data_IF_877118737006
#
_entry.id   IF_877118737006
#
_cell.length_a   1.000
_cell.length_b   1.000
_cell.length_c   1.000
_cell.angle_alpha   90.00
_cell.angle_beta   90.00
_cell.angle_gamma   90.00
#
_symmetry.space_group_name_H-M   'P 1'
#
loop_
_entity.id
_entity.type
_entity.pdbx_description
1 polymer ?
#
# COMPACT_ATOMS: atom_id res chain seq x y z
N UNK A 1 5.71 -12.79 -27.37
CA UNK A 1 6.40 -12.99 -26.13
C UNK A 1 5.33 -14.30 -25.29
N UNK A 2 6.29 -14.68 -24.80
CA UNK A 2 5.52 -15.44 -23.62
C UNK A 2 5.52 -14.48 -21.99
N UNK A 3 4.31 -14.25 -21.62
CA UNK A 3 4.43 -13.39 -20.46
C UNK A 3 3.57 -13.89 -19.33
N UNK A 4 4.10 -13.88 -18.14
CA UNK A 4 3.60 -14.06 -16.93
C UNK A 4 2.94 -13.19 -15.73
N UNK A 5 1.97 -12.84 -15.24
CA UNK A 5 1.77 -11.93 -14.52
C UNK A 5 1.47 -12.72 -13.10
N UNK A 6 2.00 -12.69 -11.98
CA UNK A 6 2.09 -13.04 -10.90
C UNK A 6 0.39 -12.65 -9.92
N UNK A 7 0.13 -13.22 -8.84
CA UNK A 7 -0.34 -12.21 -7.87
C UNK A 7 -1.87 -11.63 -8.06
N UNK A 8 -2.18 -12.40 -9.19
CA UNK A 8 -4.17 -11.47 -9.72
C UNK A 8 -5.22 -12.69 -9.10
N UNK A 9 -5.14 -12.28 -7.36
CA UNK A 9 -5.84 -12.67 -6.71
C UNK A 9 -7.51 -12.82 -6.74
N UNK A 10 -7.82 -11.96 -7.82
CA UNK A 10 -8.95 -11.26 -8.22
C UNK A 10 -9.64 -12.10 -9.27
N UNK A 11 -8.90 -12.37 -10.30
CA UNK A 11 -8.65 -12.79 -11.36
C UNK A 11 -9.55 -11.36 -12.46
N UNK A 12 -9.03 -10.21 -12.13
CA UNK A 12 -9.61 -9.08 -12.45
C UNK A 12 -8.57 -8.66 -13.59
N UNK A 13 -7.53 -9.02 -13.84
CA UNK A 13 -7.01 -8.09 -14.87
C UNK A 13 -7.21 -8.84 -16.64
N UNK A 14 -7.85 -10.01 -16.78
CA UNK A 14 -8.07 -10.11 -17.94
C UNK A 14 -9.79 -9.15 -18.59
N UNK A 15 -10.22 -8.29 -17.46
CA UNK A 15 -11.72 -7.77 -17.42
C UNK A 15 -11.21 -5.88 -17.60
N UNK A 16 -9.97 -5.76 -17.77
CA UNK A 16 -9.29 -4.76 -17.60
C UNK A 16 -9.45 -3.93 -19.24
N UNK A 17 -9.91 -2.83 -19.69
CA UNK A 17 -9.60 -2.45 -20.95
C UNK A 17 -8.48 -2.60 -21.18
N UNK A 18 -7.55 -2.24 -20.49
CA UNK A 18 -5.90 -1.98 -21.07
C UNK A 18 -4.92 -3.39 -20.89
N UNK A 19 -5.91 -4.61 -20.97
CA UNK A 19 -5.18 -6.21 -20.59
C UNK A 19 -5.28 -5.94 -22.37
N UNK A 20 -6.05 -5.35 -23.15
CA UNK A 20 -6.05 -5.91 -24.66
C UNK A 20 -4.69 -4.88 -25.39
N UNK A 21 -3.56 -4.59 -24.59
CA UNK A 21 -2.39 -3.95 -25.29
C UNK A 21 -1.40 -5.51 -25.02
N UNK A 22 -2.17 -6.25 -24.61
CA UNK A 22 -1.38 -7.45 -24.55
C UNK A 22 -1.73 -8.54 -26.03
N UNK A 23 -2.65 -8.12 -26.51
CA UNK A 23 -3.23 -8.60 -27.92
C UNK A 23 -1.64 -9.29 -28.53
N UNK A 24 -2.18 -10.24 -29.39
CA UNK A 24 -0.52 -11.30 -30.07
C UNK A 24 0.39 -11.74 -29.03
N UNK A 25 0.53 -11.61 -27.67
CA UNK A 25 1.05 -12.32 -26.17
C UNK A 25 0.42 -13.33 -26.25
N UNK A 26 1.21 -14.29 -25.91
CA UNK A 26 0.88 -15.75 -25.10
C UNK A 26 1.12 -15.22 -23.35
N UNK A 27 -0.33 -15.21 -22.89
CA UNK A 27 -0.59 -14.55 -21.53
C UNK A 27 -1.00 -15.30 -20.58
N UNK A 28 -0.11 -16.24 -19.34
CA UNK A 28 -0.70 -16.70 -18.50
C UNK A 28 -0.77 -15.38 -17.20
N UNK A 29 -1.75 -15.97 -16.47
CA UNK A 29 -2.44 -15.11 -15.43
C UNK A 29 -2.05 -15.76 -14.31
N UNK A 30 -1.37 -15.86 -12.98
CA UNK A 30 -1.84 -16.84 -12.14
C UNK A 30 -2.42 -16.05 -10.68
N UNK A 31 -3.72 -17.05 -10.34
CA UNK A 31 -4.40 -16.45 -9.47
C UNK A 31 -3.99 -16.47 -7.86
N UNK A 32 -3.08 -18.13 -7.87
CA UNK A 32 -2.46 -17.90 -6.21
C UNK A 32 -1.33 -17.08 -5.67
N UNK A 33 -0.48 -17.06 -4.48
CA UNK A 33 0.54 -16.72 -4.21
C UNK A 33 1.86 -17.70 -3.71
N UNK A 34 3.10 -17.95 -4.91
CA UNK A 34 3.95 -18.83 -4.76
C UNK A 34 5.03 -17.93 -4.11
N UNK A 35 5.61 -18.42 -3.07
CA UNK A 35 7.13 -17.89 -2.99
C UNK A 35 8.44 -18.54 -2.79
N UNK A 36 7.68 -19.95 -2.96
CA UNK A 36 8.95 -21.51 -2.89
C UNK A 36 9.42 -21.06 -4.52
N UNK A 37 10.73 -21.29 -4.12
CA UNK A 37 11.90 -20.95 -5.38
C UNK A 37 11.41 -22.20 -6.76
N UNK A 38 11.66 -23.26 -6.03
CA UNK A 38 11.62 -24.56 -7.09
C UNK A 38 10.31 -24.14 -7.91
N UNK A 39 9.39 -23.67 -6.98
CA UNK A 39 7.80 -23.81 -7.27
C UNK A 39 7.60 -22.44 -8.44
N UNK A 40 8.21 -21.35 -8.28
CA UNK A 40 8.47 -20.36 -8.79
C UNK A 40 9.05 -20.47 -10.31
N UNK A 41 10.34 -21.15 -10.34
CA UNK A 41 11.31 -20.96 -10.91
C UNK A 41 10.28 -22.42 -12.20
N UNK A 42 10.08 -22.99 -11.96
CA UNK A 42 9.19 -23.99 -12.78
C UNK A 42 7.87 -23.49 -13.32
N UNK A 43 7.37 -22.74 -12.71
CA UNK A 43 6.04 -21.83 -12.77
C UNK A 43 6.14 -20.98 -14.39
N UNK A 44 7.76 -20.12 -14.32
CA UNK A 44 7.92 -19.04 -14.63
C UNK A 44 9.50 -19.61 -15.87
N UNK A 45 9.47 -20.69 -16.25
CA UNK A 45 10.72 -21.54 -16.78
C UNK A 45 10.63 -21.03 -18.47
N UNK A 46 9.85 -20.45 -19.19
CA UNK A 46 9.13 -19.96 -20.14
C UNK A 46 9.01 -18.77 -20.43
N UNK A 47 8.96 -18.01 -19.11
CA UNK A 47 8.25 -16.41 -19.19
C UNK A 47 9.20 -15.43 -20.08
N UNK A 48 9.40 -15.04 -20.70
CA UNK A 48 9.93 -13.95 -21.34
C UNK A 48 9.95 -12.41 -20.94
N UNK A 49 8.98 -12.27 -20.54
CA UNK A 49 8.29 -10.63 -19.74
C UNK A 49 7.52 -11.12 -18.02
N UNK A 50 7.91 -10.61 -16.93
CA UNK A 50 6.92 -10.54 -16.23
C UNK A 50 6.25 -9.74 -15.70
N UNK A 51 5.18 -9.97 -15.55
CA UNK A 51 4.68 -8.53 -14.36
C UNK A 51 4.48 -8.64 -13.08
N UNK A 52 4.53 -7.92 -12.38
CA UNK A 52 4.49 -8.14 -10.94
C UNK A 52 3.31 -6.90 -10.38
N UNK A 53 2.40 -7.58 -9.37
CA UNK A 53 1.79 -6.75 -8.44
C UNK A 53 2.13 -6.61 -7.49
N UNK A 54 2.65 -4.97 -7.11
CA UNK A 54 3.20 -4.39 -5.81
C UNK A 54 4.26 -5.28 -5.59
N UNK A 55 4.83 -5.19 -4.63
CA UNK A 55 5.99 -5.92 -3.09
C UNK A 55 5.65 -7.58 -2.90
N UNK A 56 4.18 -8.27 -3.97
CA UNK A 56 4.02 -9.47 -3.36
C UNK A 56 4.65 -10.50 -3.42
N UNK A 57 5.69 -10.62 -4.53
CA UNK A 57 6.66 -11.73 -4.82
C UNK A 57 7.84 -11.56 -4.80
N UNK A 58 8.55 -11.90 -3.80
CA UNK A 58 10.23 -11.44 -4.15
C UNK A 58 10.90 -12.24 -5.25
N UNK A 59 11.73 -11.60 -6.04
CA UNK A 59 12.34 -11.49 -7.46
C UNK A 59 14.15 -11.54 -7.06
N UNK A 60 14.59 -12.89 -5.95
CA UNK A 60 15.65 -12.40 -5.85
C UNK A 60 16.64 -13.54 -6.90
N UNK A 61 18.27 -13.45 -6.43
CA UNK A 61 19.30 -14.32 -7.14
C UNK A 61 19.09 -15.31 -7.25
N UNK A 62 18.68 -16.73 -6.57
CA UNK A 62 18.10 -17.34 -6.54
C UNK A 62 17.61 -17.92 -7.32
N UNK A 63 16.35 -17.40 -7.68
CA UNK A 63 15.41 -17.42 -9.05
C UNK A 63 15.50 -16.83 -10.07
N UNK A 64 15.95 -16.15 -9.98
CA UNK A 64 16.68 -15.06 -11.78
C UNK A 64 17.50 -15.68 -12.27
N UNK A 65 18.34 -16.60 -11.33
CA UNK A 65 19.53 -17.21 -12.09
C UNK A 65 19.07 -18.84 -12.91
N UNK A 66 17.87 -19.07 -12.66
CA UNK A 66 17.28 -20.46 -12.97
C UNK A 66 16.03 -19.65 -14.28
N UNK A 67 15.71 -18.43 -14.52
CA UNK A 67 15.00 -18.06 -15.38
C UNK A 67 15.64 -17.47 -16.54
N UNK A 68 16.15 -18.63 -17.64
CA UNK A 68 17.48 -18.10 -18.70
C UNK A 68 16.42 -17.49 -20.25
N UNK A 69 15.05 -17.40 -19.85
CA UNK A 69 14.51 -16.79 -20.97
C UNK A 69 13.70 -15.38 -20.75
N UNK A 70 13.83 -15.31 -19.40
CA UNK A 70 13.44 -14.06 -19.13
C UNK A 70 14.05 -12.76 -19.63
N UNK A 71 13.55 -11.54 -20.26
CA UNK A 71 13.77 -10.19 -20.50
C UNK A 71 13.82 -9.05 -20.12
N UNK A 72 12.28 -9.08 -19.64
CA UNK A 72 12.03 -8.24 -18.85
C UNK A 72 10.80 -8.11 -17.68
N UNK A 73 11.66 -8.02 -16.58
CA UNK A 73 10.51 -7.21 -15.66
C UNK A 73 9.79 -5.98 -15.84
N UNK A 74 8.16 -6.09 -15.75
CA UNK A 74 7.26 -4.31 -15.68
C UNK A 74 6.44 -4.97 -14.34
N UNK A 75 6.89 -3.89 -13.93
CA UNK A 75 5.84 -2.94 -12.95
C UNK A 75 5.90 -1.41 -12.46
N UNK A 76 4.79 -1.54 -11.29
CA UNK A 76 4.94 0.21 -11.05
C UNK A 76 5.65 0.63 -10.04
N UNK A 77 6.18 1.54 -9.53
CA UNK A 77 6.59 2.38 -7.93
C UNK A 77 8.10 1.43 -7.80
N UNK A 78 8.04 1.71 -6.08
CA UNK A 78 9.14 1.23 -5.94
C UNK A 78 9.12 -0.37 -5.84
N UNK A 79 10.53 -0.96 -6.03
CA UNK A 79 10.46 -2.25 -6.11
C UNK A 79 11.88 -3.17 -5.56
N UNK A 80 11.79 -2.50 -4.24
CA UNK A 80 12.81 -3.11 -3.32
C UNK A 80 12.92 -4.84 -3.12
N UNK A 81 11.49 -5.27 -3.71
CA UNK A 81 11.37 -7.05 -3.92
C UNK A 81 12.46 -7.20 -5.01
N UNK A 82 12.89 -6.60 -6.09
CA UNK A 82 13.81 -6.75 -6.80
C UNK A 82 15.12 -6.83 -6.56
N UNK A 83 16.08 -7.90 -7.51
CA UNK A 83 17.77 -7.61 -7.43
C UNK A 83 17.83 -6.80 -8.46
N UNK A 84 17.94 -5.68 -9.23
CA UNK A 84 18.24 -4.97 -9.64
C UNK A 84 19.82 -5.09 -10.30
N UNK A 85 20.67 -5.37 -9.58
CA UNK A 85 22.09 -5.77 -9.96
C UNK A 85 22.36 -6.94 -10.41
N UNK A 86 21.13 -7.84 -10.06
CA UNK A 86 21.41 -9.51 -10.21
C UNK A 86 20.61 -9.27 -11.61
N UNK A 87 19.32 -9.21 -12.18
CA UNK A 87 18.99 -8.47 -13.12
C UNK A 87 19.73 -7.63 -14.19
N UNK A 88 20.48 -6.61 -13.85
CA UNK A 88 21.61 -5.51 -14.38
C UNK A 88 22.81 -7.04 -15.00
N UNK A 89 23.35 -8.10 -14.46
CA UNK A 89 23.94 -8.65 -14.73
C UNK A 89 24.06 -10.01 -15.77
N UNK A 90 22.47 -10.49 -15.66
CA UNK A 90 21.87 -11.40 -16.54
C UNK A 90 21.07 -10.62 -17.43
N UNK A 91 21.10 -9.41 -18.05
CA UNK A 91 20.62 -8.77 -18.78
C UNK A 91 19.10 -8.98 -19.22
N UNK A 92 18.61 -8.88 -17.92
CA UNK A 92 16.99 -8.59 -17.78
C UNK A 92 16.79 -7.09 -17.40
N UNK A 93 16.17 -6.60 -18.68
CA UNK A 93 15.68 -5.35 -18.09
C UNK A 93 14.26 -4.73 -16.84
N UNK A 94 14.66 -4.01 -16.12
CA UNK A 94 13.34 -3.63 -15.03
C UNK A 94 12.83 -2.46 -15.43
N UNK A 95 11.19 -2.39 -16.01
CA UNK A 95 11.12 -1.44 -16.44
C UNK A 95 9.80 -1.00 -15.60
N UNK A 96 10.11 -0.14 -14.38
CA UNK A 96 8.95 0.75 -13.50
C UNK A 96 8.44 2.22 -13.25
N UNK A 97 7.53 2.54 -13.84
CA UNK A 97 6.93 3.96 -14.00
C UNK A 97 7.05 4.79 -12.46
N UNK A 98 7.91 5.11 -11.83
CA UNK A 98 7.77 5.62 -11.09
C UNK A 98 6.77 7.17 -10.07
N UNK A 99 6.89 8.02 -11.78
CA UNK A 99 6.15 9.20 -11.61
C UNK A 99 4.84 9.35 -12.72
N UNK A 100 4.18 8.21 -12.35
CA UNK A 100 2.68 8.35 -13.08
C UNK A 100 2.08 10.04 -12.92
N UNK A 101 1.96 10.16 -13.81
CA UNK A 101 1.17 11.80 -13.30
C UNK A 101 -0.30 11.88 -13.65
N UNK A 102 -0.73 10.92 -14.02
CA UNK A 102 -1.61 10.50 -13.48
C UNK A 102 -2.21 10.37 -11.68
N UNK A 103 -3.41 11.29 -11.11
CA UNK A 103 -3.59 11.02 -9.94
C UNK A 103 -4.32 10.05 -9.35
N UNK A 104 -3.71 9.74 -8.65
CA UNK A 104 -4.53 8.24 -7.90
C UNK A 104 -4.96 8.44 -6.36
N UNK A 105 -6.34 8.33 -6.04
CA UNK A 105 -7.15 8.93 -5.20
C UNK A 105 -7.65 7.22 -4.26
N UNK A 106 -7.43 6.19 -4.46
CA UNK A 106 -8.09 4.74 -4.36
C UNK A 106 -7.49 4.51 -2.59
N UNK A 107 -6.15 5.03 -2.56
CA UNK A 107 -5.39 4.89 -1.19
C UNK A 107 -5.89 5.93 -0.14
N UNK A 108 -5.96 6.99 -0.23
CA UNK A 108 -7.06 8.01 0.11
C UNK A 108 -8.47 7.89 0.44
N UNK A 109 -9.15 7.31 -0.14
CA UNK A 109 -10.48 7.04 -0.39
C UNK A 109 -10.65 5.61 1.09
N UNK A 110 -9.72 4.90 0.12
CA UNK A 110 -10.17 4.00 1.61
C UNK A 110 -9.39 3.76 3.15
N UNK A 111 -8.63 5.05 3.18
CA UNK A 111 -8.16 5.75 4.06
C UNK A 111 -9.27 6.12 4.91
N UNK A 112 -10.04 7.28 4.32
CA UNK A 112 -11.29 7.74 4.39
C UNK A 112 -12.52 6.38 5.07
N UNK A 113 -12.83 5.86 3.77
CA UNK A 113 -13.89 4.76 4.75
C UNK A 113 -13.43 3.86 5.62
N UNK A 114 -12.04 3.96 6.06
CA UNK A 114 -11.48 2.94 7.84
C UNK A 114 -11.59 4.30 8.43
N UNK A 115 -11.50 5.50 8.22
CA UNK A 115 -12.01 6.32 9.23
C UNK A 115 -13.46 6.16 10.18
N UNK A 116 -14.26 6.45 9.06
CA UNK A 116 -15.66 6.34 9.01
C UNK A 116 -15.92 5.18 9.57
N UNK A 117 -15.65 3.79 8.85
CA UNK A 117 -15.77 2.05 8.93
C UNK A 117 -15.48 2.26 10.74
N UNK A 118 -14.51 2.88 11.55
CA UNK A 118 -14.22 2.71 13.08
C UNK A 118 -14.82 3.50 13.81
N UNK A 119 -14.83 4.78 13.50
CA UNK A 119 -15.72 5.78 13.98
C UNK A 119 -16.99 5.61 14.21
N UNK A 120 -18.23 4.83 13.43
CA UNK A 120 -18.86 4.67 13.35
C UNK A 120 -19.53 2.88 13.99
N UNK A 121 -18.66 2.10 14.42
CA UNK A 121 -18.37 0.95 14.46
C UNK A 121 -19.11 0.05 13.35
N UNK A 122 -18.95 0.70 12.37
CA UNK A 122 -19.82 -0.27 10.91
C UNK A 122 -19.45 -1.66 10.78
N UNK A 123 -17.99 -2.42 10.88
CA UNK A 123 -17.73 -3.60 11.00
C UNK A 123 -18.91 -4.28 12.36
N UNK A 124 -18.78 -4.15 13.19
CA UNK A 124 -19.44 -4.91 14.24
C UNK A 124 -20.36 -4.59 14.46
N UNK A 125 -21.28 -3.46 13.84
CA UNK A 125 -22.77 -3.47 13.46
C UNK A 125 -22.75 -4.16 12.37
N UNK A 126 -22.21 -4.61 11.50
CA UNK A 126 -23.16 -5.34 10.48
C UNK A 126 -22.78 -7.27 11.12
N UNK A 127 -21.61 -7.22 12.01
CA UNK A 127 -21.81 -8.52 12.55
C UNK A 127 -22.67 -9.23 13.42
N UNK A 128 -23.37 -8.12 14.17
CA UNK A 128 -24.07 -8.19 15.34
C UNK A 128 -25.85 -8.22 14.39
N UNK A 129 -26.08 -7.09 13.70
CA UNK A 129 -26.63 -7.79 12.90
C UNK A 129 -27.28 -9.06 12.10
N UNK A 130 -25.91 -9.25 11.78
CA UNK A 130 -25.87 -10.88 11.49
C UNK A 130 -26.25 -11.71 12.27
N UNK A 131 -25.62 -11.59 13.39
CA UNK A 131 -25.86 -12.21 14.58
C UNK A 131 -27.32 -11.96 15.04
N UNK A 132 -27.88 -10.86 14.58
CA UNK A 132 -29.78 -11.18 15.10
C UNK A 132 -29.67 -10.05 16.34
N UNK A 133 -29.05 -9.03 16.15
CA UNK A 133 -28.80 -8.38 17.75
C UNK A 133 -28.54 -7.12 17.08
N UNK A 134 -29.50 -6.32 17.68
CA UNK A 134 -29.71 -4.94 17.26
C UNK A 134 -29.04 -3.30 17.58
N UNK A 135 -28.12 -2.95 17.35
CA UNK A 135 -27.34 -1.74 18.10
C UNK A 135 -26.77 -2.04 19.25
N UNK A 136 -25.20 -2.20 19.04
CA UNK A 136 -24.46 -2.53 19.64
C UNK A 136 -23.70 -1.56 20.80
N UNK A 137 -24.04 -0.75 20.87
CA UNK A 137 -23.05 0.31 20.83
C UNK A 137 -23.11 1.69 20.08
N UNK A 138 -22.92 3.06 20.77
CA UNK A 138 -22.52 4.20 20.25
C UNK A 138 -21.09 4.15 19.60
N UNK A 139 -21.02 4.89 17.87
CA UNK A 139 -20.01 5.46 17.42
C UNK A 139 -20.07 6.84 17.50
N UNK A 140 -18.90 7.19 16.84
CA UNK A 140 -18.80 9.02 17.37
C UNK A 140 -18.80 9.77 15.32
N UNK A 141 -19.28 10.92 16.17
CA UNK A 141 -19.18 11.69 14.61
C UNK A 141 -17.74 12.08 14.51
N UNK A 142 -17.63 13.17 13.32
CA UNK A 142 -16.29 13.46 12.80
C UNK A 142 -16.12 14.95 13.27
N UNK A 143 -17.18 15.52 12.74
CA UNK A 143 -17.25 16.95 12.92
C UNK A 143 -17.03 17.61 14.76
N UNK A 144 -16.24 18.70 14.31
CA UNK A 144 -15.51 19.51 15.45
C UNK A 144 -14.25 18.56 16.12
N UNK A 145 -13.87 16.98 15.62
CA UNK A 145 -12.84 16.01 16.41
C UNK A 145 -11.51 17.01 15.31
N UNK A 146 -10.61 16.60 16.26
CA UNK A 146 -8.94 17.30 15.53
C UNK A 146 -8.36 15.74 14.24
N UNK A 147 -8.41 15.63 13.20
CA UNK A 147 -7.55 15.18 12.39
C UNK A 147 -6.22 15.61 12.32
N UNK A 148 -5.17 14.44 13.08
CA UNK A 148 -3.96 14.48 12.70
C UNK A 148 -3.12 13.60 11.47
N UNK A 149 -2.33 14.39 10.62
CA UNK A 149 -2.02 14.30 9.45
C UNK A 149 -0.44 13.82 9.58
N UNK A 150 0.30 12.72 9.93
CA UNK A 150 1.40 12.68 9.57
C UNK A 150 1.98 12.13 8.52
N UNK A 151 2.45 12.86 7.91
CA UNK A 151 3.21 13.05 6.63
C UNK A 151 2.14 13.40 5.67
N UNK A 152 2.58 15.13 5.04
CA UNK A 152 1.80 15.57 4.17
C UNK A 152 2.83 15.21 2.72
N UNK A 153 2.99 13.91 2.17
CA UNK A 153 2.71 13.74 1.06
C UNK A 153 1.36 13.74 0.05
N UNK A 154 1.47 13.17 -1.47
CA UNK A 154 0.32 12.85 -2.19
C UNK A 154 -1.11 12.74 -1.27
N UNK A 155 -0.84 11.42 -0.87
CA UNK A 155 -2.33 10.43 -0.63
C UNK A 155 -2.38 11.44 1.05
N UNK A 156 -1.39 11.86 1.75
CA UNK A 156 -2.07 12.72 2.85
C UNK A 156 -2.54 13.91 2.69
N UNK A 157 -2.28 14.54 1.76
CA UNK A 157 -2.77 16.06 1.30
C UNK A 157 -4.42 15.94 1.32
N UNK A 158 -4.12 14.94 0.33
CA UNK A 158 -5.96 14.38 0.07
C UNK A 158 -7.00 13.86 0.92
N UNK A 159 -6.12 13.43 2.32
CA UNK A 159 -7.25 12.73 3.27
C UNK A 159 -7.43 14.22 4.31
N UNK A 160 -6.25 15.08 4.24
CA UNK A 160 -6.49 16.37 5.15
C UNK A 160 -7.40 16.67 3.94
N UNK A 161 -7.92 16.97 3.25
CA UNK A 161 -8.93 17.61 2.14
C UNK A 161 -10.64 17.46 2.87
N UNK A 162 -10.28 15.56 2.84
CA UNK A 162 -11.24 15.36 3.65
C UNK A 162 -11.94 15.02 4.63
N UNK A 163 -10.81 15.35 5.56
CA UNK A 163 -11.07 15.69 6.82
C UNK A 163 -11.42 17.08 6.86
N UNK A 164 -10.95 18.61 6.34
CA UNK A 164 -11.60 19.72 6.16
C UNK A 164 -13.13 19.56 5.70
N UNK A 165 -13.46 18.99 4.57
CA UNK A 165 -14.63 19.10 4.10
C UNK A 165 -16.37 17.86 4.92
N UNK A 166 -15.55 17.24 5.87
CA UNK A 166 -16.03 16.59 6.98
C UNK A 166 -16.22 17.61 8.61
N UNK A 167 -15.27 19.01 8.22
CA UNK A 167 -15.47 20.09 9.43
C UNK A 167 -14.71 19.22 10.83
N UNK A 168 -13.58 18.50 10.48
CA UNK A 168 -13.10 18.22 11.42
C UNK A 168 -11.89 19.43 11.23
N UNK A 169 -11.08 19.85 12.39
CA UNK A 169 -10.06 20.42 12.62
C UNK A 169 -8.53 19.71 12.57
N UNK A 170 -8.43 20.30 11.54
CA UNK A 170 -7.08 19.07 10.74
C UNK A 170 -5.47 19.75 10.99
N UNK A 171 -4.88 18.79 11.41
CA UNK A 171 -3.45 19.51 12.14
C UNK A 171 -2.50 18.82 11.22
N UNK A 172 -0.99 18.76 10.84
CA UNK A 172 -0.51 18.42 9.88
C UNK A 172 1.15 18.26 10.85
N UNK A 173 2.10 17.21 10.78
CA UNK A 173 3.02 17.26 10.93
C UNK A 173 3.88 16.58 9.99
N UNK A 174 5.26 16.64 9.58
CA UNK A 174 5.69 16.25 8.31
C UNK A 174 7.22 16.58 8.33
N UNK A 175 7.80 16.57 7.86
CA UNK A 175 9.11 17.05 7.26
C UNK A 175 9.27 18.85 6.46
N UNK A 176 9.72 19.58 6.46
CA UNK A 176 9.78 21.19 6.11
C UNK A 176 9.45 20.95 4.82
N UNK A 177 9.98 20.68 3.61
CA UNK A 177 9.25 20.66 2.83
C UNK A 177 7.41 20.49 2.27
N UNK A 178 7.46 19.48 3.62
CA UNK A 178 5.78 19.17 2.99
C UNK A 178 5.40 19.51 4.32
N UNK A 179 5.53 20.62 4.75
CA UNK A 179 5.07 21.72 6.00
C UNK A 179 4.65 23.09 5.41
N UNK A 180 5.42 23.62 4.55
CA UNK A 180 5.45 24.78 4.13
C UNK A 180 4.55 24.67 3.12
N UNK A 181 4.24 22.94 2.24
CA UNK A 181 2.91 22.88 1.48
C UNK A 181 1.54 23.03 2.08
N UNK A 182 1.61 22.52 3.24
CA UNK A 182 0.64 22.17 4.41
C UNK A 182 0.37 23.91 4.67
N UNK A 183 1.18 24.69 4.84
CA UNK A 183 0.58 25.81 5.35
C UNK A 183 0.33 26.44 4.16
N UNK A 184 0.78 26.18 2.81
CA UNK A 184 0.17 27.40 1.84
C UNK A 184 -1.62 26.52 1.39
N UNK A 185 -1.61 25.09 1.96
CA UNK A 185 -3.12 24.69 1.64
C UNK A 185 -3.87 25.23 2.93
N UNK A 186 -3.65 26.01 3.85
CA UNK A 186 -3.95 26.43 4.92
C UNK A 186 -4.41 25.53 5.91
N UNK A 187 -3.67 24.62 6.03
CA UNK A 187 -3.55 23.69 7.14
C UNK A 187 -3.17 24.45 8.43
N UNK A 188 -3.33 23.76 9.83
CA UNK A 188 -2.77 23.85 11.27
C UNK A 188 -1.48 22.91 11.08
N UNK A 189 -0.38 23.78 11.53
CA UNK A 189 1.12 22.56 11.75
C UNK A 189 0.87 22.33 13.12
N UNK A 190 0.97 21.38 13.47
CA UNK A 190 1.30 20.65 14.79
C UNK A 190 2.68 20.87 15.26
N UNK A 191 2.51 21.77 16.48
CA UNK A 191 3.72 21.97 16.99
C UNK A 191 4.64 21.12 17.78
N UNK A 192 4.70 19.96 17.51
CA UNK A 192 5.54 19.01 17.57
C UNK A 192 4.83 17.19 17.12
N UNK A 193 5.76 15.95 17.30
CA UNK A 193 5.27 15.10 16.66
C UNK A 193 4.37 14.46 18.24
N UNK A 194 4.88 14.82 19.66
CA UNK A 194 4.14 14.58 20.64
C UNK A 194 2.39 15.02 20.74
N UNK A 195 2.08 16.69 20.48
CA UNK A 195 1.03 17.49 20.20
C UNK A 195 0.16 16.56 19.05
N UNK A 196 0.62 15.92 18.04
CA UNK A 196 -0.13 15.17 17.52
C UNK A 196 -0.27 14.43 17.71
N UNK A 197 0.11 13.19 18.53
CA UNK A 197 -0.45 11.76 18.80
C UNK A 197 -1.10 12.41 20.24
N UNK A 198 -1.21 13.09 20.92
CA UNK A 198 -2.01 13.97 22.28
C UNK A 198 -3.25 14.71 22.11
N UNK A 199 -2.91 15.42 21.25
CA UNK A 199 -4.49 16.36 21.32
C UNK A 199 -5.16 15.69 19.78
N UNK A 200 -4.61 15.02 18.88
CA UNK A 200 -5.93 14.95 17.97
C UNK A 200 -6.76 13.30 18.45
N UNK A 201 -8.14 13.38 17.87
CA UNK A 201 -8.76 12.43 17.86
C UNK A 201 -8.78 11.51 17.04
N UNK A 202 -8.00 11.75 15.97
CA UNK A 202 -7.57 10.84 14.55
C UNK A 202 -6.40 11.14 14.20
N UNK A 203 -5.52 10.23 14.29
CA UNK A 203 -4.13 10.19 13.63
C UNK A 203 -3.67 9.52 12.73
N UNK A 204 -3.33 9.75 11.33
CA UNK A 204 -3.42 8.90 10.47
C UNK A 204 -1.82 8.65 9.16
N UNK A 205 -1.51 7.84 9.42
CA UNK A 205 -0.03 7.53 8.97
C UNK A 205 -0.17 7.93 7.32
N UNK A 206 0.84 8.58 6.99
CA UNK A 206 0.97 8.98 5.26
C UNK A 206 2.44 9.17 4.80
N UNK A 207 3.53 8.31 5.70
CA UNK A 207 4.89 8.25 5.36
C UNK A 207 5.59 7.14 4.92
N UNK A 208 6.37 7.46 3.96
CA UNK A 208 7.24 6.20 3.02
C UNK A 208 8.14 5.31 4.23
N UNK A 209 7.84 4.42 3.78
CA UNK A 209 9.06 3.68 4.95
C UNK A 209 10.02 3.48 4.17
N UNK A 210 11.45 3.95 5.01
CA UNK A 210 12.64 4.19 4.75
C UNK A 210 13.46 3.50 6.05
N UNK A 211 14.73 3.31 5.95
CA UNK A 211 15.49 3.15 7.28
C UNK A 211 15.05 4.55 8.52
N UNK A 212 14.88 5.69 7.84
CA UNK A 212 14.74 6.79 8.71
C UNK A 212 13.43 6.54 9.50
N UNK A 213 12.32 6.03 9.01
CA UNK A 213 11.34 6.26 8.97
C UNK A 213 10.17 5.21 9.93
N UNK A 214 11.11 3.69 9.89
CA UNK A 214 11.27 2.63 10.36
C UNK A 214 10.81 2.78 12.19
N UNK A 215 9.70 2.37 12.67
CA UNK A 215 9.76 2.35 14.12
C UNK A 215 9.26 3.74 14.30
N UNK A 216 9.15 4.54 13.55
CA UNK A 216 8.97 6.44 13.80
C UNK A 216 7.72 6.43 14.72
N UNK A 217 6.65 5.86 14.85
CA UNK A 217 5.79 5.49 15.69
C UNK A 217 6.03 4.57 16.84
N UNK A 218 5.93 5.22 18.22
CA UNK A 218 6.81 4.32 19.54
C UNK A 218 6.08 3.95 19.96
N UNK A 219 5.85 3.45 21.19
CA UNK A 219 4.98 2.77 22.28
C UNK A 219 4.16 4.08 22.93
N UNK A 220 5.65 4.97 23.16
CA UNK A 220 5.17 6.11 23.92
C UNK A 220 4.49 7.29 23.00
N UNK A 221 4.38 7.24 22.03
CA UNK A 221 3.47 8.21 20.68
C UNK A 221 2.23 7.42 21.22
N UNK A 222 2.18 6.09 21.30
CA UNK A 222 0.79 5.67 20.88
C UNK A 222 0.08 6.29 22.39
N UNK A 223 0.58 5.79 23.41
CA UNK A 223 0.34 5.76 24.63
C UNK A 223 -0.07 7.63 25.11
N UNK A 224 0.42 8.50 24.37
CA UNK A 224 0.04 9.63 24.72
C UNK A 224 -1.03 10.24 23.96
N UNK A 225 -1.93 9.06 22.63
CA UNK A 225 -3.43 9.26 22.24
C UNK A 225 -4.16 9.39 23.10
N UNK A 226 -5.27 9.63 23.21
CA UNK A 226 -6.91 9.60 23.96
C UNK A 226 -7.48 7.84 24.11
N UNK A 227 -8.17 7.58 25.04
CA UNK A 227 -8.55 6.37 24.86
C UNK A 227 -9.30 6.05 23.80
N UNK A 228 -10.38 7.34 23.70
CA UNK A 228 -11.33 7.50 22.16
C UNK A 228 -10.89 7.70 21.24
N UNK A 229 -9.34 8.00 20.41
CA UNK A 229 -8.77 8.20 19.66
C UNK A 229 -8.71 7.31 18.61
N UNK A 230 -8.83 7.15 17.40
CA UNK A 230 -8.09 6.05 16.02
C UNK A 230 -7.00 6.61 15.99
N UNK A 231 -6.27 5.33 15.65
CA UNK A 231 -4.83 5.29 14.60
C UNK A 231 -5.58 4.79 13.56
N UNK A 232 -4.87 5.55 12.45
CA UNK A 232 -5.13 4.87 10.80
C UNK A 232 -3.61 4.78 10.38
N UNK A 233 -3.50 3.15 9.80
CA UNK A 233 -2.22 2.75 8.97
C UNK A 233 -2.90 2.29 7.91
N UNK A 234 -2.79 2.94 6.70
CA UNK A 234 -2.87 1.97 5.22
C UNK A 234 -1.36 2.90 4.53
N UNK A 235 -0.24 2.97 5.54
CA UNK A 235 1.32 3.33 4.56
C UNK A 235 1.44 1.71 4.53
N UNK A 236 2.70 1.85 5.59
CA UNK A 236 3.32 0.65 5.80
C UNK A 236 3.24 -0.06 7.60
N UNK A 237 2.86 -1.22 8.02
CA UNK A 237 3.08 -2.06 9.45
C UNK A 237 4.49 -1.43 9.45
N UNK A 238 5.81 -1.52 9.06
CA UNK A 238 6.50 -1.23 10.48
C UNK A 238 7.18 0.33 9.99
N UNK A 239 5.78 1.12 9.64
CA UNK A 239 6.40 2.73 10.58
C UNK A 239 5.57 2.69 12.17
N UNK A 240 5.44 1.50 12.57
CA UNK A 240 5.10 1.39 14.30
C UNK A 240 6.22 0.44 14.53
N UNK A 241 6.57 0.51 15.24
CA UNK A 241 7.55 0.12 16.36
C UNK A 241 6.72 -1.44 16.88
N UNK A 242 7.55 -2.54 16.47
CA UNK A 242 7.26 -3.84 16.56
C UNK A 242 6.22 -3.71 17.75
N UNK A 243 4.72 -4.87 17.90
CA UNK A 243 4.52 -4.84 18.99
C UNK A 243 3.82 -3.92 19.31
N UNK A 244 4.25 -2.88 19.21
CA UNK A 244 3.72 -1.32 20.19
C UNK A 244 2.06 -1.18 19.75
N UNK A 245 1.42 -1.57 18.86
CA UNK A 245 0.41 -1.28 18.45
C UNK A 245 -0.37 -2.11 19.19
N UNK A 246 -0.29 -3.51 18.87
CA UNK A 246 -1.01 -4.63 19.60
C UNK A 246 -1.27 -4.10 21.63
N UNK A 247 0.15 -3.76 22.07
CA UNK A 247 -0.22 -3.53 23.39
C UNK A 247 -0.33 -2.37 24.03
N UNK A 248 -0.60 -1.07 23.12
CA UNK A 248 -0.94 0.42 23.28
C UNK A 248 -2.50 -0.27 23.31
N UNK A 249 -3.16 -0.92 22.68
CA UNK A 249 -4.71 -1.46 21.99
C UNK A 249 -5.13 -1.92 23.14
N UNK A 250 -4.27 -3.17 23.70
CA UNK A 250 -4.93 -3.61 24.78
C UNK A 250 -4.59 -3.11 25.88
N UNK A 251 -3.85 -2.28 26.24
CA UNK A 251 -3.50 -0.97 27.12
C UNK A 251 -4.95 0.33 27.33
N UNK A 252 -5.65 0.58 25.54
CA UNK A 252 -6.67 1.21 25.49
C UNK A 252 -6.32 2.54 25.52
N UNK A 253 -5.32 2.63 24.51
CA UNK A 253 -4.64 3.92 24.26
C UNK A 253 -3.67 3.57 23.18
N UNK A 254 -4.32 4.07 21.27
CA UNK A 254 -5.42 4.33 21.66
C UNK A 254 -6.36 3.71 21.81
N UNK A 255 -7.89 4.10 21.79
CA UNK A 255 -8.75 2.99 21.88
C UNK A 255 -9.18 2.40 21.18
N UNK A 256 -8.97 3.00 19.64
CA UNK A 256 -9.50 2.32 18.67
C UNK A 256 -8.37 1.93 17.28
N UNK A 257 -7.86 1.23 16.58
CA UNK A 257 -6.88 1.35 15.24
C UNK A 257 -7.78 1.06 13.68
N UNK A 258 -7.86 1.31 12.55
CA UNK A 258 -7.66 0.80 11.71
C UNK A 258 -6.74 0.69 10.41
N UNK A 259 -6.17 -0.58 10.01
CA UNK A 259 -5.33 -0.75 9.61
C UNK A 259 -5.76 -1.47 8.02
N UNK A 260 -4.55 -1.18 7.15
CA UNK A 260 -4.63 -1.81 5.64
C UNK A 260 -3.55 -2.53 5.38
N UNK A 261 -2.04 -3.06 6.32
CA UNK A 261 -0.84 -3.10 6.42
C UNK A 261 -0.66 -4.05 7.35
N UNK A 262 0.40 -5.05 7.23
CA UNK A 262 0.75 -6.00 8.41
C UNK A 262 2.34 -6.23 8.11
N UNK A 263 3.26 -6.71 8.42
CA UNK A 263 4.31 -6.66 8.94
C UNK A 263 4.92 -8.20 7.79
N UNK A 264 3.74 -9.17 7.62
CA UNK A 264 4.54 -9.95 6.96
C UNK A 264 3.23 -10.11 5.71
N UNK A 265 3.11 -10.19 4.51
CA UNK A 265 2.10 -10.20 3.60
C UNK A 265 2.05 -10.83 2.79
N UNK A 266 1.60 -11.74 2.19
CA UNK A 266 -0.11 -11.89 2.27
C UNK A 266 0.16 -12.36 3.76
N UNK A 267 -1.24 -11.92 4.73
CA UNK A 267 -0.74 -12.20 5.94
C UNK A 267 -1.21 -13.91 6.48
N UNK A 268 -0.36 -14.54 6.64
CA UNK A 268 -0.41 -16.15 6.72
C UNK A 268 -1.71 -16.58 7.84
N UNK A 269 -1.13 -15.51 8.92
CA UNK A 269 -2.13 -16.62 10.22
C UNK A 269 -3.52 -15.63 10.51
N UNK A 270 -4.49 -16.45 10.51
CA UNK A 270 -5.69 -15.86 10.85
C UNK A 270 -6.13 -15.75 11.80
N UNK A 271 -4.79 -16.00 12.94
CA UNK A 271 -5.00 -16.30 14.63
C UNK A 271 -3.90 -14.46 15.06
N UNK A 272 -3.68 -13.64 14.09
CA UNK A 272 -2.87 -12.45 13.71
C UNK A 272 -3.95 -11.70 15.35
N UNK A 273 -2.79 -10.82 16.34
CA UNK A 273 -3.29 -10.61 17.28
C UNK A 273 -4.37 -9.13 16.68
N UNK A 274 -3.90 -8.71 15.84
CA UNK A 274 -5.30 -7.66 15.52
C UNK A 274 -6.24 -7.88 14.82
N UNK A 275 -6.45 -9.23 14.44
CA UNK A 275 -7.75 -9.55 13.95
C UNK A 275 -8.51 -10.10 14.96
N UNK A 276 -7.97 -10.40 16.28
CA UNK A 276 -8.63 -10.73 17.35
C UNK A 276 -8.88 -9.52 18.23
N UNK A 277 -8.88 -8.80 18.43
CA UNK A 277 -9.14 -7.22 18.93
C UNK A 277 -10.60 -6.56 17.74
N UNK A 278 -11.73 -6.27 19.01
CA UNK A 278 -12.81 -5.84 19.00
C UNK A 278 -12.97 -4.48 18.35
N UNK A 279 -11.37 -3.38 18.59
CA UNK A 279 -11.23 -2.12 18.56
C UNK A 279 -10.33 -2.07 17.68
N UNK A 280 -10.41 -2.54 16.41
CA UNK A 280 -9.18 -2.93 15.69
C UNK A 280 -10.41 -2.85 14.06
N UNK A 281 -10.26 -2.45 13.22
CA UNK A 281 -10.60 -2.57 11.49
C UNK A 281 -9.42 -3.20 10.83
N UNK A 282 -9.50 -4.09 10.31
CA UNK A 282 -8.57 -4.64 9.45
C UNK A 282 -9.17 -5.30 8.13
N UNK A 283 -8.31 -4.49 6.77
CA UNK A 283 -8.33 -4.81 5.79
C UNK A 283 -7.24 -5.16 5.09
N UNK A 284 -7.00 -6.16 3.94
CA UNK A 284 -5.92 -7.05 3.56
C UNK A 284 -5.04 -6.23 2.69
N UNK A 285 -4.45 -4.94 2.54
CA UNK A 285 -3.85 -4.55 1.67
C UNK A 285 -4.42 -4.12 0.50
N UNK A 286 -5.61 -3.69 0.67
CA UNK A 286 -6.80 -2.92 -0.65
C UNK A 286 -6.40 -1.76 -0.98
N UNK A 287 -5.56 -0.56 -0.25
CA UNK A 287 -5.78 0.99 -0.64
C UNK A 287 -5.02 1.65 -1.86
N UNK A 288 -4.80 0.53 -2.97
CA UNK A 288 -4.77 0.45 -4.47
C UNK A 288 -5.91 -0.60 -5.21
N UNK A 289 -6.24 -1.46 -4.49
CA UNK A 289 -7.41 -2.32 -4.96
C UNK A 289 -8.96 -1.67 -5.33
N UNK A 290 -8.65 -0.94 -6.65
CA UNK A 290 -9.96 -0.68 -7.18
C UNK A 290 -9.53 -0.88 -8.68
N UNK A 291 -10.81 -0.93 -9.64
CA UNK A 291 -10.62 -1.31 -10.68
C UNK A 291 -10.44 0.41 -12.01
N UNK A 292 -10.31 1.44 -11.37
CA UNK A 292 -10.13 2.58 -11.69
C UNK A 292 -8.16 2.42 -11.39
N UNK A 293 -7.80 2.17 -10.61
CA UNK A 293 -6.81 2.10 -10.10
C UNK A 293 -5.66 1.29 -10.68
N UNK A 294 -6.45 0.26 -10.66
CA UNK A 294 -6.07 -1.07 -11.76
C UNK A 294 -5.43 -0.74 -13.09
N UNK A 295 -6.81 -0.26 -13.95
CA UNK A 295 -7.06 0.44 -15.13
C UNK A 295 -5.39 1.51 -15.49
N UNK A 296 -5.34 2.58 -14.21
CA UNK A 296 -4.35 3.55 -14.30
C UNK A 296 -3.12 2.33 -14.21
N UNK A 297 -2.74 1.32 -13.22
CA UNK A 297 -1.50 0.61 -13.01
C UNK A 297 -1.02 0.06 -14.26
N UNK A 298 -1.90 -0.65 -14.52
CA UNK A 298 -1.39 -1.82 -15.31
C UNK A 298 -1.66 -1.43 -17.12
N UNK A 299 -2.34 -0.33 -17.62
CA UNK A 299 -2.21 0.30 -18.51
C UNK A 299 -0.75 1.26 -18.93
N UNK A 300 0.01 1.42 -17.41
CA UNK A 300 1.36 1.78 -17.53
C UNK A 300 2.26 0.55 -18.02
N UNK A 301 1.71 -0.19 -16.86
CA UNK A 301 2.66 -2.28 -16.85
C UNK A 301 2.77 -2.34 -18.56
N UNK A 302 1.84 -2.33 -19.02
CA UNK A 302 1.68 -3.17 -20.63
C UNK A 302 2.15 -1.82 -21.50
N UNK A 303 1.69 -1.09 -20.89
CA UNK A 303 2.76 0.22 -22.15
C UNK A 303 4.25 -0.17 -22.11
N UNK A 304 4.63 -0.57 -20.78
CA UNK A 304 6.11 -0.90 -20.64
C UNK A 304 6.29 -1.90 -21.66
N UNK A 305 5.39 -2.93 -22.16
CA UNK A 305 5.41 -4.90 -22.26
C UNK A 305 5.04 -4.20 -23.97
N UNK A 306 5.11 -3.59 -24.48
CA UNK A 306 4.51 -2.99 -25.68
C UNK A 306 5.84 -2.31 -26.63
N UNK A 307 6.33 -1.19 -25.56
CA UNK A 307 7.08 -0.43 -25.60
C UNK A 307 8.63 -1.59 -25.87
N UNK A 308 8.77 -2.50 -24.83
CA UNK A 308 10.09 -3.36 -25.21
C UNK A 308 9.52 -4.17 -26.23
N UNK A 309 8.20 -4.72 -26.57
CA UNK A 309 8.60 -5.99 -27.77
C UNK A 309 8.66 -4.90 -28.92
N UNK A 310 8.17 -3.61 -29.16
CA UNK A 310 8.86 -2.79 -29.87
C UNK A 310 10.09 -2.88 -30.35
N UNK A 311 11.59 -2.80 -29.61
CA UNK A 311 12.54 -2.75 -29.54
C UNK A 311 12.98 -1.05 -29.03
N UNK A 312 11.79 -0.56 -28.05
CA UNK A 312 12.02 0.97 -27.53
C UNK A 312 11.45 0.60 -26.15
N UNK A 313 12.50 0.13 -25.23
CA UNK A 313 11.96 0.58 -23.48
C UNK A 313 11.94 1.39 -23.04
N UNK A 314 10.86 1.39 -22.60
CA UNK A 314 10.28 2.76 -21.44
C UNK A 314 10.61 2.83 -20.00
N UNK A 315 11.18 3.67 -18.80
CA UNK A 315 10.82 3.51 -17.26
C UNK A 315 11.61 2.54 -17.08
N UNK A 316 12.90 2.61 -18.13
CA UNK A 316 13.84 1.47 -17.66
C UNK A 316 15.07 2.14 -16.32
N UNK A 317 14.58 0.92 -14.73
CA UNK A 317 15.40 1.17 -13.64
C UNK A 317 17.33 0.92 -13.90
N UNK A 318 17.42 -0.21 -15.18
CA UNK A 318 18.92 -0.48 -15.30
C UNK A 318 19.22 -0.53 -16.30
N UNK A 319 19.46 1.02 -16.91
CA UNK A 319 19.57 1.53 -18.49
C UNK A 319 20.94 0.67 -18.61
N UNK A 320 21.79 0.19 -17.99
CA UNK A 320 23.07 -0.46 -18.22
C UNK A 320 23.12 -1.85 -19.05
N UNK A 321 21.88 -1.95 -18.92
CA UNK A 321 21.47 -3.56 -19.84
C UNK A 321 21.43 -2.89 -21.26
N UNK A 322 20.34 -1.91 -21.45
CA UNK A 322 20.56 -1.87 -23.22
C UNK A 322 21.67 -1.51 -24.19
N UNK A 323 22.97 -1.72 -23.53
CA UNK A 323 23.86 -1.92 -24.43
C UNK A 323 24.15 -3.56 -24.71
N UNK A 324 23.94 -4.21 -23.63
CA UNK A 324 24.32 -5.46 -23.86
C UNK A 324 23.28 -6.58 -24.38
N UNK A 325 23.92 -7.15 -25.65
CA UNK A 325 23.05 -7.89 -26.52
C UNK A 325 23.41 -9.25 -25.69
N UNK A 326 21.98 -10.23 -25.05
CA UNK A 326 22.41 -11.42 -24.85
C UNK A 326 21.95 -12.09 -26.58
#
# INVERSE_FOLDING_TARGET
MKISILDDYHDTLRTLRCFGKLAGHDVTVWNDHVQDEDALAARLADTEALVLIRERTEIRTPLLERLPRLRLISQRSVFPHIDIDTCTRLGVIVSSNMHAGTPSYAAAELTWGLVLAAMRRIPQQMAALRAGKWQIGVGSTLRGKTLGIFGYGRIGAVVAGYGRAFGMNVRVWSREPSLDRARADGFVIAPSKAALFEDCDVVSLHLRLTPATRGIVTAVDLGRMKPTALLVNTSRAPLIAPGALVDALRAGRPGMAAVDVYDEEPLPDPAHPLLALDNVVCTPHIGYVSRDEYEIQFADIFDQITAYAAGAPINVVNPEVLGKRR
#
